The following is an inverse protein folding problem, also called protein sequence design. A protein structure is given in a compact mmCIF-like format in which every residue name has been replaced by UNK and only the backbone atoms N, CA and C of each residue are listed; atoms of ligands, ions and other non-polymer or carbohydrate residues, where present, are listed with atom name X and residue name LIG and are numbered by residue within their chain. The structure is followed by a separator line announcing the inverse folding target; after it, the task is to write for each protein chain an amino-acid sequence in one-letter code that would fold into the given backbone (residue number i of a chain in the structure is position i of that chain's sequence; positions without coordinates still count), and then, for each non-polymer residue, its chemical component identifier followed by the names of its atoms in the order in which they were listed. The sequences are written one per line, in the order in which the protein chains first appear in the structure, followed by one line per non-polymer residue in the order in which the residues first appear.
data_IF_861421031912
#
_entry.id   IF_861421031912
#
_cell.length_a   1.000
_cell.length_b   1.000
_cell.length_c   1.000
_cell.angle_alpha   90.00
_cell.angle_beta   90.00
_cell.angle_gamma   90.00
#
_symmetry.space_group_name_H-M   'P 1'
#
loop_
_entity.id
_entity.type
_entity.pdbx_description
1 polymer ?
#
# COMPACT_ATOMS: atom_id res chain seq x y z
N UNK A 1 -59.54 4.54 32.80
CA UNK A 1 -57.96 5.55 32.44
C UNK A 1 -57.47 4.44 32.16
N UNK A 2 -57.03 4.12 31.28
CA UNK A 2 -56.10 3.05 30.85
C UNK A 2 -54.60 4.31 30.69
N UNK A 3 -53.76 4.20 31.47
CA UNK A 3 -52.04 4.44 31.28
C UNK A 3 -51.30 4.15 30.07
N UNK A 4 -50.86 4.15 29.00
CA UNK A 4 -50.15 4.18 28.31
C UNK A 4 -48.68 5.13 28.91
N UNK A 5 -48.13 4.10 29.38
CA UNK A 5 -46.58 4.68 30.07
C UNK A 5 -45.85 4.03 28.62
N UNK A 6 -45.69 4.55 27.21
CA UNK A 6 -44.59 4.13 26.57
C UNK A 6 -42.63 4.02 26.99
N UNK A 7 -42.60 2.75 27.76
CA UNK A 7 -41.07 2.85 28.03
C UNK A 7 -40.39 3.23 26.51
N UNK A 8 -39.63 4.52 27.46
CA UNK A 8 -38.51 4.69 25.75
C UNK A 8 -37.18 3.52 26.11
N UNK A 9 -37.57 2.39 25.19
CA UNK A 9 -36.47 1.49 25.52
C UNK A 9 -35.06 1.85 25.30
N UNK A 10 -34.20 1.68 25.71
CA UNK A 10 -32.90 2.46 25.56
C UNK A 10 -32.47 1.49 23.98
N UNK A 11 -31.57 2.84 23.43
CA UNK A 11 -31.59 1.88 22.06
C UNK A 11 -29.85 1.74 22.06
N UNK A 12 -29.62 1.42 22.78
CA UNK A 12 -28.14 0.91 23.36
C UNK A 12 -28.09 -0.80 23.69
N UNK A 13 -29.18 -0.89 23.95
CA UNK A 13 -29.78 -2.18 24.10
C UNK A 13 -29.85 -3.43 22.91
N UNK A 14 -30.40 -2.59 21.82
CA UNK A 14 -30.68 -3.30 20.71
C UNK A 14 -29.23 -3.14 19.95
N UNK A 15 -28.38 -2.59 20.28
CA UNK A 15 -26.79 -3.04 19.74
C UNK A 15 -26.14 -4.16 20.07
N UNK A 16 -26.13 -5.25 18.99
CA UNK A 16 -25.62 -6.89 19.44
C UNK A 16 -24.30 -6.51 20.03
N UNK A 17 -23.65 -6.75 21.00
CA UNK A 17 -22.53 -6.34 21.68
C UNK A 17 -21.67 -7.88 21.63
N UNK A 18 -22.17 -8.78 21.07
CA UNK A 18 -21.79 -10.04 20.90
C UNK A 18 -20.39 -10.53 20.27
N UNK A 19 -19.22 -10.56 21.06
CA UNK A 19 -18.06 -11.17 19.83
C UNK A 19 -18.38 -11.99 18.81
N UNK A 20 -19.08 -12.95 19.10
CA UNK A 20 -19.66 -13.77 18.06
C UNK A 20 -20.06 -13.37 16.88
N UNK A 21 -21.05 -12.43 16.79
CA UNK A 21 -21.98 -11.05 16.05
C UNK A 21 -20.78 -10.39 15.02
N UNK A 22 -20.11 -9.66 15.87
CA UNK A 22 -18.38 -8.48 15.44
C UNK A 22 -17.56 -9.96 14.53
N UNK A 23 -17.18 -10.89 15.22
CA UNK A 23 -16.10 -11.78 14.72
C UNK A 23 -17.27 -12.53 12.67
N UNK A 24 -18.15 -13.07 13.24
CA UNK A 24 -19.24 -13.05 11.79
C UNK A 24 -19.45 -11.89 10.97
N UNK A 25 -19.46 -10.74 11.11
CA UNK A 25 -19.66 -9.18 10.52
C UNK A 25 -18.51 -9.10 9.42
N UNK A 26 -17.29 -8.82 11.08
CA UNK A 26 -15.47 -9.23 10.37
C UNK A 26 -15.22 -10.20 9.41
N UNK A 27 -15.69 -11.21 9.47
CA UNK A 27 -14.88 -12.53 8.61
C UNK A 27 -15.89 -12.35 7.35
N UNK A 28 -17.41 -12.06 7.64
CA UNK A 28 -17.84 -12.05 5.91
C UNK A 28 -17.37 -10.74 5.05
N UNK A 29 -17.38 -9.76 6.01
CA UNK A 29 -16.67 -8.24 5.37
C UNK A 29 -15.40 -8.76 4.72
N UNK A 30 -14.92 -9.08 5.12
CA UNK A 30 -13.25 -9.30 4.47
C UNK A 30 -12.95 -10.44 3.66
N UNK A 31 -14.31 -11.74 3.49
CA UNK A 31 -14.29 -12.85 2.46
C UNK A 31 -15.11 -11.90 1.57
N UNK A 32 -15.80 -11.11 1.38
CA UNK A 32 -16.61 -10.01 0.25
C UNK A 32 -15.41 -9.41 -0.59
N UNK A 33 -13.90 -8.98 -0.01
CA UNK A 33 -13.33 -8.87 -0.14
C UNK A 33 -12.28 -9.29 -1.48
N UNK A 34 -12.31 -10.64 -1.14
CA UNK A 34 -11.17 -12.16 -1.52
C UNK A 34 -12.43 -12.24 -3.00
N UNK A 35 -11.54 -11.84 -4.36
CA UNK A 35 -12.09 -12.69 -5.52
C UNK A 35 -10.68 -13.27 -5.84
N UNK A 36 -11.20 -14.66 -6.10
CA UNK A 36 -9.86 -15.93 -7.00
C UNK A 36 -8.78 -15.71 -5.88
N UNK A 37 -8.67 -15.55 -4.84
CA UNK A 37 -8.19 -15.99 -3.33
C UNK A 37 -7.50 -14.41 -3.41
N UNK A 38 -7.31 -13.73 -4.35
CA UNK A 38 -6.52 -11.83 -3.85
C UNK A 38 -7.63 -10.97 -3.14
N UNK A 39 -6.99 -10.27 -2.79
CA UNK A 39 -7.80 -8.84 -2.56
C UNK A 39 -8.27 -8.31 -3.89
N UNK A 40 -9.40 -7.67 -3.72
CA UNK A 40 -10.24 -7.13 -5.23
C UNK A 40 -9.92 -5.47 -5.36
N UNK A 41 -8.99 -5.06 -4.40
CA UNK A 41 -8.28 -3.60 -4.68
C UNK A 41 -7.06 -3.60 -5.16
N UNK A 42 -6.39 -5.18 -5.29
CA UNK A 42 -4.95 -5.77 -5.47
C UNK A 42 -4.82 -5.48 -6.80
N UNK A 43 -3.61 -4.84 -7.80
CA UNK A 43 -3.96 -4.78 -8.96
C UNK A 43 -3.47 -6.45 -9.43
N UNK A 44 -4.24 -6.99 -10.57
CA UNK A 44 -3.92 -8.02 -10.84
C UNK A 44 -2.82 -8.61 -11.39
N UNK A 45 -1.79 -7.20 -12.17
CA UNK A 45 -0.10 -7.38 -12.78
C UNK A 45 0.39 -7.73 -11.79
N UNK A 46 0.16 -6.99 -10.15
CA UNK A 46 1.07 -7.57 -9.51
C UNK A 46 0.74 -9.13 -9.06
N UNK A 47 -0.46 -9.72 -8.90
CA UNK A 47 -0.01 -11.55 -8.43
C UNK A 47 0.14 -12.19 -9.60
N UNK A 48 -0.20 -11.43 -11.16
CA UNK A 48 0.45 -12.27 -12.33
C UNK A 48 2.27 -12.37 -11.93
N UNK A 49 2.79 -11.25 -11.54
CA UNK A 49 4.36 -11.13 -12.43
C UNK A 49 4.62 -11.80 -10.50
N UNK A 50 4.18 -12.14 -9.38
CA UNK A 50 4.44 -12.67 -8.53
C UNK A 50 4.32 -13.89 -8.44
N UNK A 51 3.55 -14.62 -9.15
CA UNK A 51 3.33 -15.91 -9.11
C UNK A 51 4.69 -16.48 -10.67
N UNK A 52 4.52 -15.65 -11.66
CA UNK A 52 5.67 -15.40 -12.51
C UNK A 52 7.17 -15.45 -11.98
N UNK A 53 7.74 -14.81 -10.72
CA UNK A 53 8.93 -15.10 -10.05
C UNK A 53 8.67 -15.96 -9.00
N UNK A 54 8.06 -16.66 -8.55
CA UNK A 54 7.83 -17.74 -7.95
C UNK A 54 8.37 -18.71 -8.81
N UNK A 55 8.26 -19.12 -9.90
CA UNK A 55 8.65 -20.09 -10.72
C UNK A 55 10.09 -19.56 -11.47
N UNK A 56 10.46 -19.03 -11.23
CA UNK A 56 12.18 -18.30 -11.65
C UNK A 56 13.14 -19.01 -10.99
N UNK A 57 14.38 -19.78 -11.41
CA UNK A 57 15.19 -20.03 -10.94
C UNK A 57 16.26 -19.12 -9.86
N UNK A 58 16.50 -19.78 -8.52
CA UNK A 58 17.45 -18.79 -7.44
C UNK A 58 15.95 -18.12 -6.75
N UNK A 59 14.83 -18.06 -6.83
CA UNK A 59 13.84 -17.25 -6.28
C UNK A 59 13.55 -17.62 -4.48
N UNK A 60 13.27 -19.22 -4.58
CA UNK A 60 13.80 -19.70 -3.29
C UNK A 60 14.73 -19.87 -2.53
N UNK A 61 16.11 -19.42 -2.78
CA UNK A 61 17.33 -19.00 -2.12
C UNK A 61 17.18 -18.06 -1.82
N UNK A 62 16.97 -16.70 -2.72
CA UNK A 62 17.21 -15.86 -2.86
C UNK A 62 15.55 -14.86 -1.07
N UNK A 63 14.82 -16.10 -1.15
CA UNK A 63 13.72 -15.23 -0.57
C UNK A 63 14.35 -16.09 1.05
N UNK A 64 14.52 -17.12 0.96
CA UNK A 64 15.21 -18.10 1.95
C UNK A 64 16.10 -17.10 2.71
N UNK A 65 17.07 -16.59 2.09
CA UNK A 65 18.39 -15.52 2.87
C UNK A 65 17.16 -14.46 3.16
N UNK A 66 17.12 -14.21 2.89
CA UNK A 66 16.00 -12.33 2.81
C UNK A 66 15.69 -12.70 4.44
N UNK A 67 14.68 -13.84 4.36
CA UNK A 67 13.52 -14.20 5.35
C UNK A 67 14.38 -14.73 6.30
N UNK A 68 15.40 -15.43 6.64
CA UNK A 68 15.69 -15.69 7.31
C UNK A 68 17.24 -15.07 8.61
N UNK A 69 18.51 -14.91 8.05
CA UNK A 69 19.16 -14.07 8.65
C UNK A 69 18.95 -12.53 8.73
N UNK A 70 18.44 -11.91 7.62
CA UNK A 70 18.29 -10.95 7.10
C UNK A 70 17.11 -9.82 7.92
N UNK A 71 15.96 -10.78 7.90
CA UNK A 71 14.91 -10.13 8.57
C UNK A 71 15.37 -10.47 10.07
N UNK A 72 16.00 -11.89 10.66
CA UNK A 72 15.94 -11.76 11.92
C UNK A 72 16.54 -10.72 12.78
N UNK A 73 17.64 -10.57 11.90
CA UNK A 73 18.76 -9.16 12.22
C UNK A 73 17.87 -7.51 12.28
N UNK A 74 17.50 -7.71 11.20
CA UNK A 74 16.24 -6.54 11.08
C UNK A 74 15.67 -6.45 12.39
N UNK A 75 14.86 -7.34 12.74
CA UNK A 75 14.17 -7.92 13.66
C UNK A 75 14.56 -7.41 15.55
N UNK A 76 15.68 -8.31 15.40
CA UNK A 76 16.95 -7.51 16.71
C UNK A 76 17.12 -6.26 16.74
N UNK A 77 17.36 -5.56 15.36
CA UNK A 77 17.60 -4.09 15.59
C UNK A 77 16.51 -3.22 15.81
N UNK A 78 14.96 -3.38 15.51
CA UNK A 78 14.01 -2.95 15.58
C UNK A 78 13.60 -2.94 17.19
N UNK A 79 13.48 -4.22 17.53
CA UNK A 79 13.04 -4.46 19.66
C UNK A 79 14.01 -3.59 19.73
N UNK A 80 15.39 -3.57 19.45
CA UNK A 80 16.73 -3.08 20.75
C UNK A 80 16.73 -1.63 20.60
N UNK A 81 16.61 -0.69 19.57
CA UNK A 81 17.00 0.24 18.74
C UNK A 81 16.27 1.69 18.54
N UNK A 82 14.75 0.63 18.25
CA UNK A 82 13.52 1.73 17.90
C UNK A 82 12.32 1.62 18.66
N UNK A 83 12.06 2.66 18.66
CA UNK A 83 10.84 3.02 19.50
C UNK A 83 9.63 2.59 19.29
N UNK A 84 8.85 1.80 19.87
CA UNK A 84 7.39 1.05 19.15
C UNK A 84 6.47 2.47 19.39
N UNK A 85 5.93 2.55 18.52
CA UNK A 85 4.28 3.43 18.70
C UNK A 85 3.34 2.91 19.37
N UNK A 86 3.03 3.60 20.12
CA UNK A 86 1.69 3.00 20.99
C UNK A 86 0.50 4.25 21.74
N UNK A 87 -0.41 3.75 22.60
CA UNK A 87 -1.01 5.06 23.20
C UNK A 87 -0.83 5.89 23.93
N UNK A 88 0.42 5.58 24.78
CA UNK A 88 1.47 6.91 25.20
C UNK A 88 2.65 7.26 24.84
N UNK A 89 2.12 6.65 23.45
CA UNK A 89 4.07 7.05 23.03
C UNK A 89 3.16 7.39 21.17
N UNK A 90 3.64 8.17 20.57
CA UNK A 90 3.25 8.59 19.26
C UNK A 90 1.56 8.07 19.24
N UNK A 91 0.97 8.90 20.77
CA UNK A 91 -0.85 8.85 20.08
C UNK A 91 -1.24 8.96 18.98
N UNK A 92 -1.14 10.04 18.02
CA UNK A 92 -1.32 10.37 16.96
C UNK A 92 -1.19 9.63 16.04
N UNK A 93 0.11 8.93 15.56
CA UNK A 93 0.54 7.90 14.74
C UNK A 93 -0.52 6.22 15.16
N UNK A 94 -0.30 5.90 16.64
CA UNK A 94 -0.86 4.87 16.98
C UNK A 94 -2.26 5.04 16.76
N UNK A 95 -3.32 6.27 16.57
CA UNK A 95 -4.70 6.39 16.31
C UNK A 95 -4.95 6.18 14.39
N UNK A 96 -4.04 6.63 14.02
CA UNK A 96 -3.53 6.62 12.45
C UNK A 96 -3.79 5.20 12.18
N UNK A 97 -2.76 4.29 13.16
CA UNK A 97 -2.50 2.92 12.12
C UNK A 97 -3.56 1.74 12.48
N UNK A 98 -4.55 2.20 13.81
CA UNK A 98 -5.56 1.82 14.03
C UNK A 98 -6.55 1.94 12.67
N UNK A 99 -6.69 3.08 12.50
CA UNK A 99 -7.71 3.53 11.40
C UNK A 99 -7.73 2.66 10.06
N UNK A 100 -6.43 2.71 10.01
CA UNK A 100 -5.81 2.14 8.93
C UNK A 100 -6.11 0.45 9.09
N UNK A 101 -5.73 -0.04 9.96
CA UNK A 101 -6.03 -1.28 9.85
C UNK A 101 -7.55 -1.52 9.69
N UNK A 102 -8.61 -0.84 10.64
CA UNK A 102 -9.50 -0.81 10.43
C UNK A 102 -10.56 -1.19 8.85
N UNK A 103 -10.50 -0.10 8.10
CA UNK A 103 -10.55 0.18 6.82
C UNK A 103 -10.33 -0.81 5.92
N UNK A 104 -8.83 -1.69 6.12
CA UNK A 104 -8.03 -2.61 5.69
C UNK A 104 -8.92 -3.86 5.72
N UNK A 105 -9.64 -3.95 7.12
CA UNK A 105 -9.61 -5.15 7.42
C UNK A 105 -8.75 -6.59 8.06
N UNK A 106 -7.50 -5.22 8.48
CA UNK A 106 -6.47 -5.68 9.02
C UNK A 106 -6.26 -6.11 10.25
N UNK A 107 -5.17 -6.83 11.07
CA UNK A 107 -4.87 -6.80 12.20
C UNK A 107 -3.53 -5.75 12.62
N UNK A 108 -4.15 -5.00 13.93
CA UNK A 108 -3.29 -4.02 14.07
C UNK A 108 -1.83 -4.42 13.54
N UNK A 109 -1.21 -3.79 12.96
CA UNK A 109 0.55 -3.98 12.69
C UNK A 109 1.15 -3.47 14.07
N UNK A 110 2.34 -3.98 14.36
CA UNK A 110 3.31 -3.50 15.18
C UNK A 110 3.92 -1.64 13.81
N UNK A 111 4.00 -0.99 15.00
CA UNK A 111 4.71 0.52 14.03
C UNK A 111 6.23 0.80 15.32
N UNK A 112 7.38 1.03 14.47
CA UNK A 112 8.35 1.02 15.25
C UNK A 112 8.90 2.76 14.52
N UNK A 113 9.02 4.08 15.53
CA UNK A 113 10.05 5.20 15.17
C UNK A 113 11.21 4.98 15.00
N UNK A 114 12.15 4.64 13.66
CA UNK A 114 13.48 4.64 13.97
C UNK A 114 14.70 5.88 13.32
N UNK A 115 15.10 5.70 14.09
CA UNK A 115 16.12 7.13 14.61
C UNK A 115 17.22 7.39 14.25
N UNK A 116 17.88 6.09 13.32
CA UNK A 116 19.51 5.74 12.70
C UNK A 116 19.12 5.39 11.44
N UNK A 117 18.31 6.74 10.76
CA UNK A 117 18.00 6.34 9.55
C UNK A 117 18.43 7.81 8.43
N UNK A 118 19.40 7.11 7.69
CA UNK A 118 19.68 8.57 7.05
C UNK A 118 18.94 9.30 6.39
N UNK A 119 17.88 8.52 6.06
CA UNK A 119 16.83 9.42 4.88
C UNK A 119 15.50 9.14 5.30
N UNK A 120 14.44 9.94 4.83
CA UNK A 120 13.10 10.07 5.01
C UNK A 120 12.18 9.10 4.33
N UNK A 121 12.29 8.09 5.07
CA UNK A 121 11.96 6.54 4.48
C UNK A 121 10.67 5.53 5.27
N UNK A 122 9.97 5.13 4.64
CA UNK A 122 8.62 4.26 5.27
C UNK A 122 8.85 2.61 5.14
N UNK A 123 8.76 1.58 5.71
CA UNK A 123 8.63 0.47 4.91
C UNK A 123 8.15 -0.65 5.92
N UNK A 124 7.73 -1.76 5.40
CA UNK A 124 7.39 -2.98 6.34
C UNK A 124 7.83 -4.18 6.60
N UNK A 125 7.98 -4.73 7.30
CA UNK A 125 8.30 -6.51 7.70
C UNK A 125 7.78 -7.13 8.23
N UNK A 126 7.79 -8.35 7.10
CA UNK A 126 6.44 -9.68 7.72
C UNK A 126 7.26 -10.97 7.45
N UNK A 127 7.25 -12.10 8.30
CA UNK A 127 7.99 -13.30 8.21
C UNK A 127 7.47 -14.39 9.12
N UNK A 128 7.81 -15.37 9.23
CA UNK A 128 7.46 -16.12 10.27
C UNK A 128 7.89 -16.41 11.97
N UNK A 129 9.22 -14.95 11.61
CA UNK A 129 9.75 -14.67 12.89
C UNK A 129 9.67 -13.72 13.46
N UNK A 130 9.04 -12.89 12.77
CA UNK A 130 8.40 -11.34 13.60
C UNK A 130 7.00 -10.76 12.84
N UNK A 131 5.91 -10.79 13.94
CA UNK A 131 4.62 -10.31 13.92
C UNK A 131 5.28 -8.89 12.76
N UNK A 132 4.00 -9.09 11.87
CA UNK A 132 4.33 -7.96 10.98
C UNK A 132 4.22 -6.34 11.56
N UNK A 133 4.98 -5.70 11.11
CA UNK A 133 5.42 -4.56 11.46
C UNK A 133 5.63 -3.30 10.49
N UNK A 134 5.38 -2.36 10.96
CA UNK A 134 5.59 -0.81 10.09
C UNK A 134 6.70 -0.05 10.54
N UNK A 135 7.61 0.24 9.91
CA UNK A 135 9.03 1.08 10.21
C UNK A 135 8.96 2.66 9.83
N UNK A 136 8.76 3.74 10.72
CA UNK A 136 8.56 4.87 10.29
C UNK A 136 10.24 5.69 10.62
N UNK A 137 10.99 6.23 9.85
CA UNK A 137 11.86 6.94 9.87
C UNK A 137 11.05 8.13 10.73
N UNK A 138 12.36 8.63 11.53
CA UNK A 138 12.16 9.14 11.86
C UNK A 138 12.26 10.96 11.53
N UNK A 139 12.86 10.89 10.15
CA UNK A 139 12.77 11.91 9.52
C UNK A 139 10.82 12.36 8.84
N UNK A 140 10.44 11.24 8.29
CA UNK A 140 8.79 10.82 8.01
C UNK A 140 7.91 11.38 9.02
N UNK A 141 8.57 10.94 10.48
CA UNK A 141 7.26 11.37 11.54
C UNK A 141 7.27 12.80 11.58
N UNK A 142 8.33 13.44 11.23
CA UNK A 142 8.88 14.93 11.56
C UNK A 142 8.26 16.01 10.71
N UNK A 143 8.04 15.35 9.09
CA UNK A 143 8.19 16.03 7.88
C UNK A 143 5.99 15.81 7.53
N UNK A 144 6.08 14.83 7.57
CA UNK A 144 4.60 14.41 7.11
C UNK A 144 3.52 15.55 7.94
N UNK A 145 2.46 15.53 6.98
CA UNK A 145 1.33 15.63 7.52
C UNK A 145 0.54 14.65 8.04
N UNK A 146 -0.92 14.72 9.04
CA UNK A 146 -1.28 13.37 9.57
C UNK A 146 -1.75 12.74 8.04
N UNK A 147 -2.12 13.60 6.90
CA UNK A 147 -2.96 12.52 5.71
C UNK A 147 -1.93 12.10 4.96
N UNK A 148 -0.50 12.60 4.71
CA UNK A 148 0.61 12.00 4.40
C UNK A 148 1.20 10.60 5.39
N UNK A 149 1.06 10.59 6.39
CA UNK A 149 1.68 9.78 7.37
C UNK A 149 0.62 8.49 7.24
N UNK A 150 -1.18 8.89 7.28
CA UNK A 150 -1.84 7.74 6.69
C UNK A 150 -1.71 7.74 5.55
N UNK A 151 -1.37 7.92 4.32
CA UNK A 151 -1.18 7.57 3.10
C UNK A 151 -0.08 6.67 3.45
N UNK A 152 1.22 6.89 3.47
CA UNK A 152 2.67 5.92 3.52
C UNK A 152 2.11 4.92 4.42
N UNK A 153 1.22 4.96 5.76
CA UNK A 153 0.83 3.78 6.78
C UNK A 153 0.23 2.60 5.81
N UNK A 154 -1.41 3.30 5.36
CA UNK A 154 -1.93 2.73 4.43
C UNK A 154 -1.68 1.61 3.41
N UNK A 155 -0.72 2.44 2.89
CA UNK A 155 0.41 1.69 1.86
C UNK A 155 1.27 0.48 2.64
N UNK A 156 1.85 0.62 3.79
CA UNK A 156 2.60 -0.53 3.93
C UNK A 156 1.53 -1.37 4.94
N UNK A 157 0.24 -1.02 5.36
CA UNK A 157 -0.71 -1.92 5.54
C UNK A 157 -0.66 -2.76 4.34
N UNK A 158 -1.11 -2.28 2.51
CA UNK A 158 -1.36 -2.94 1.59
C UNK A 158 -0.39 -3.72 1.59
N UNK A 159 0.96 -3.73 1.67
CA UNK A 159 1.92 -4.61 1.53
C UNK A 159 2.15 -5.37 2.59
N UNK A 160 1.52 -5.32 4.05
CA UNK A 160 1.73 -6.90 4.59
C UNK A 160 0.60 -7.29 4.19
N UNK A 161 -0.80 -7.06 3.84
CA UNK A 161 -1.66 -7.70 3.82
C UNK A 161 -1.80 -8.78 2.28
N UNK A 162 -0.63 -7.85 1.48
CA UNK A 162 -0.59 -8.72 0.01
C UNK A 162 0.79 -9.42 -0.22
N UNK A 163 1.19 -9.85 1.04
CA UNK A 163 2.64 -10.19 1.56
C UNK A 163 3.35 -10.22 0.67
N UNK A 164 4.15 -8.50 0.07
CA UNK A 164 5.14 -7.90 -0.57
C UNK A 164 6.57 -7.96 0.38
N UNK A 165 6.01 -8.00 1.69
CA UNK A 165 7.49 -7.91 2.72
C UNK A 165 8.81 -8.90 2.03
N UNK A 166 8.34 -9.87 1.84
CA UNK A 166 9.38 -10.84 1.20
C UNK A 166 9.79 -10.68 -0.30
N UNK A 167 9.41 -10.01 -1.16
CA UNK A 167 9.11 -9.57 -2.30
C UNK A 167 10.65 -8.08 -1.99
N UNK A 168 9.80 -7.36 -1.19
CA UNK A 168 10.72 -5.98 -0.88
C UNK A 168 12.21 -6.86 -0.79
N UNK A 169 11.94 -7.57 0.52
CA UNK A 169 13.15 -7.64 1.01
C UNK A 169 14.41 -8.32 0.32
N UNK A 170 13.83 -9.03 -0.90
CA UNK A 170 14.51 -9.47 -1.91
C UNK A 170 15.26 -8.69 -2.85
N UNK A 171 14.21 -7.62 -3.26
CA UNK A 171 14.20 -6.55 -4.02
C UNK A 171 16.01 -5.97 -3.70
N UNK A 172 16.04 -5.98 -2.43
CA UNK A 172 17.23 -5.19 -1.70
C UNK A 172 18.54 -5.58 -2.39
N UNK A 173 18.83 -6.98 -2.84
CA UNK A 173 19.97 -7.46 -3.53
C UNK A 173 20.11 -7.38 -4.63
N UNK A 174 19.39 -6.59 -5.47
CA UNK A 174 19.21 -6.02 -7.20
C UNK A 174 20.57 -4.88 -7.20
N UNK A 175 20.63 -4.17 -6.12
CA UNK A 175 21.54 -2.96 -5.95
C UNK A 175 20.88 -2.04 -6.58
N UNK A 176 19.50 -1.79 -7.29
CA UNK A 176 18.74 -1.07 -8.12
C UNK A 176 19.65 0.15 -8.27
N UNK A 177 19.78 1.15 -7.10
CA UNK A 177 20.62 2.13 -6.99
C UNK A 177 21.03 2.60 -5.65
N UNK A 178 21.65 3.47 -5.57
CA UNK A 178 22.29 4.03 -4.30
C UNK A 178 21.56 3.91 -3.01
N UNK A 179 20.01 4.55 -3.27
CA UNK A 179 18.97 5.04 -1.83
C UNK A 179 17.88 4.11 -2.05
N UNK A 180 17.92 3.02 -2.53
CA UNK A 180 17.54 1.73 -2.19
C UNK A 180 17.44 1.31 -0.90
N UNK A 181 16.83 0.54 -0.24
CA UNK A 181 16.54 0.14 1.29
C UNK A 181 18.19 -0.58 1.48
N UNK A 182 18.46 -0.29 2.39
CA UNK A 182 19.84 -1.27 3.09
C UNK A 182 19.13 -2.40 4.05
N UNK A 183 19.22 -3.71 4.14
CA UNK A 183 18.84 -4.04 5.55
C UNK A 183 20.18 -4.22 6.27
N UNK A 184 19.70 -4.33 7.69
CA UNK A 184 21.27 -3.82 8.51
C UNK A 184 22.16 -5.37 8.26
N UNK A 185 21.85 -6.54 7.81
CA UNK A 185 22.36 -7.65 6.89
C UNK A 185 21.82 -8.20 5.75
N UNK A 186 22.99 -8.44 4.48
CA UNK A 186 22.89 -8.98 3.93
C UNK A 186 23.24 -10.41 3.68
N UNK A 187 22.75 -11.53 3.93
CA UNK A 187 23.52 -12.73 3.96
C UNK A 187 23.35 -13.54 2.88
N UNK A 188 22.53 -13.02 1.42
CA UNK A 188 22.71 -13.17 0.71
C UNK A 188 24.26 -13.29 -0.54
N UNK A 189 24.77 -14.13 -0.64
CA UNK A 189 25.99 -13.60 -1.67
C UNK A 189 26.08 -13.67 -2.84
N UNK A 190 24.96 -14.57 -3.10
CA UNK A 190 25.30 -14.98 -4.99
C UNK A 190 24.54 -13.56 -5.84
N UNK A 191 25.29 -13.78 -7.16
CA UNK A 191 23.96 -12.64 -7.75
C UNK A 191 22.89 -12.92 -8.56
N UNK A 192 22.06 -11.77 -8.33
CA UNK A 192 20.73 -12.09 -8.59
C UNK A 192 20.57 -12.42 -10.36
N UNK A 193 19.74 -13.74 -10.55
CA UNK A 193 20.47 -13.53 -12.24
C UNK A 193 19.36 -12.95 -13.16
N UNK A 194 19.66 -12.55 -14.43
CA UNK A 194 18.92 -11.23 -14.82
C UNK A 194 17.68 -11.38 -14.85
N UNK A 195 17.12 -12.74 -15.05
CA UNK A 195 15.11 -13.19 -15.49
C UNK A 195 15.06 -12.58 -13.97
N UNK A 196 15.49 -13.01 -12.79
CA UNK A 196 14.51 -12.85 -11.66
C UNK A 196 14.61 -11.21 -11.19
N UNK A 197 15.88 -10.51 -11.61
CA UNK A 197 16.50 -9.12 -11.59
C UNK A 197 15.08 -8.14 -12.36
N UNK A 198 14.70 -8.28 -13.28
CA UNK A 198 13.80 -8.09 -14.37
C UNK A 198 12.48 -8.15 -13.93
N UNK A 199 12.04 -9.50 -13.43
CA UNK A 199 11.43 -9.78 -13.29
C UNK A 199 10.62 -8.48 -11.74
N UNK A 200 11.75 -8.79 -10.92
CA UNK A 200 11.22 -7.90 -9.45
C UNK A 200 11.14 -6.42 -9.98
N UNK A 201 12.52 -5.91 -10.96
CA UNK A 201 12.06 -4.34 -11.13
C UNK A 201 10.49 -4.12 -11.59
N UNK A 202 9.82 -5.11 -12.78
CA UNK A 202 8.67 -5.11 -13.60
C UNK A 202 7.75 -4.95 -12.38
N UNK A 203 8.06 -5.91 -11.20
CA UNK A 203 7.26 -6.03 -10.18
C UNK A 203 6.49 -5.29 -9.27
N UNK A 204 7.73 -4.45 -8.82
CA UNK A 204 7.90 -2.53 -8.54
C UNK A 204 6.40 -2.04 -8.38
N UNK A 205 6.31 -1.59 -9.88
CA UNK A 205 5.48 -0.62 -11.00
C UNK A 205 4.19 -1.38 -10.02
N UNK A 206 3.82 -2.66 -10.31
CA UNK A 206 2.26 -3.37 -10.12
C UNK A 206 2.06 -3.22 -8.51
N UNK A 207 3.05 -3.73 -7.84
CA UNK A 207 2.96 -3.74 -6.04
C UNK A 207 2.72 -2.42 -5.69
N UNK A 208 2.91 -1.10 -6.28
CA UNK A 208 3.19 0.12 -6.07
C UNK A 208 1.65 0.29 -6.48
N UNK A 209 1.01 0.33 -7.08
CA UNK A 209 -0.50 0.82 -7.82
C UNK A 209 -1.65 -0.33 -6.72
N UNK A 210 -1.02 -1.54 -6.21
CA UNK A 210 -1.40 -2.38 -5.26
C UNK A 210 -1.59 -1.61 -3.73
N UNK A 211 -0.34 -1.40 -3.57
CA UNK A 211 -0.30 -0.28 -2.12
C UNK A 211 -0.50 1.41 -2.11
N UNK A 212 -0.65 1.80 -3.35
CA UNK A 212 -0.99 3.14 -2.83
C UNK A 212 -2.71 3.04 -3.31
N UNK A 213 -3.51 1.97 -3.70
CA UNK A 213 -5.17 1.68 -3.64
C UNK A 213 -5.42 1.60 -2.18
N UNK A 214 -4.29 0.50 -1.18
CA UNK A 214 -4.74 0.58 -0.08
C UNK A 214 -4.86 2.17 0.93
N UNK A 215 -3.22 2.30 0.64
CA UNK A 215 -2.93 4.00 0.80
C UNK A 215 -4.75 4.56 0.99
N UNK A 216 -4.93 4.88 -0.46
CA UNK A 216 -6.30 5.70 -0.63
C UNK A 216 -7.93 5.53 -0.43
N UNK A 217 -7.61 4.21 -0.24
CA UNK A 217 -8.29 3.28 1.08
C UNK A 217 -8.57 3.90 2.26
N UNK A 218 -7.21 3.89 2.49
CA UNK A 218 -7.04 4.72 4.25
C UNK A 218 -7.20 5.92 4.39
N UNK A 219 -7.04 7.25 3.23
CA UNK A 219 -7.39 8.37 3.45
C UNK A 219 -8.73 8.39 3.93
N UNK A 220 -8.45 9.72 5.11
CA UNK A 220 -9.98 10.58 5.44
C UNK A 220 -10.39 10.87 4.10
N UNK A 221 -9.85 11.43 3.11
CA UNK A 221 -10.33 12.05 2.19
C UNK A 221 -9.78 11.45 0.41
N UNK A 222 -10.24 9.99 0.39
CA UNK A 222 -9.71 9.55 -0.69
C UNK A 222 -9.02 10.75 -1.99
N UNK A 223 -10.06 11.63 -2.71
CA UNK A 223 -9.37 12.70 -3.38
C UNK A 223 -8.55 13.52 -2.97
N UNK A 224 -7.60 13.44 -1.98
CA UNK A 224 -6.73 14.17 -1.75
C UNK A 224 -5.30 13.25 -2.57
N UNK A 225 -5.56 11.74 -2.71
CA UNK A 225 -4.23 11.41 -2.76
C UNK A 225 -3.23 11.93 -3.79
N UNK A 226 -3.54 12.63 -5.03
CA UNK A 226 -2.18 13.66 -5.55
C UNK A 226 -1.81 14.10 -4.86
N UNK A 227 -2.38 15.20 -4.34
CA UNK A 227 -2.17 16.28 -3.66
C UNK A 227 -0.73 16.03 -2.15
N UNK A 228 -1.21 14.86 -2.04
CA UNK A 228 -0.40 13.85 -0.40
C UNK A 228 0.69 13.37 -1.37
N UNK A 229 0.73 12.93 -2.40
CA UNK A 229 1.47 11.60 -2.89
C UNK A 229 2.58 12.73 -3.41
N UNK A 230 2.37 14.10 -4.40
CA UNK A 230 3.63 15.04 -4.61
C UNK A 230 3.97 15.61 -3.27
N UNK A 231 3.35 16.14 -2.46
CA UNK A 231 3.17 16.65 -1.08
C UNK A 231 4.49 15.87 -0.68
N UNK A 232 4.43 14.61 -0.52
CA UNK A 232 5.54 14.27 0.18
C UNK A 232 6.96 13.65 -0.85
N UNK A 233 6.87 13.97 -2.10
CA UNK A 233 8.14 13.92 -2.84
C UNK A 233 8.70 15.02 -2.93
N UNK A 234 7.78 16.36 -2.93
CA UNK A 234 8.29 17.60 -2.98
C UNK A 234 8.84 17.94 -1.55
N UNK A 235 8.79 17.63 -0.36
CA UNK A 235 9.31 17.33 1.06
C UNK A 235 10.72 16.74 0.80
N UNK A 236 10.96 15.55 -0.20
CA UNK A 236 12.35 14.95 -0.17
C UNK A 236 11.58 13.28 0.47
N UNK A 237 10.16 12.68 0.63
CA UNK A 237 10.44 11.54 0.72
C UNK A 237 11.34 10.89 -0.53
N UNK A 238 11.97 9.38 -0.21
CA UNK A 238 12.32 8.58 -0.87
C UNK A 238 11.63 7.34 -0.43
N UNK A 239 11.25 6.41 -1.02
CA UNK A 239 10.70 5.42 -0.98
C UNK A 239 11.77 3.94 -0.92
N UNK A 240 10.84 2.73 -0.63
CA UNK A 240 11.65 1.54 -0.16
C UNK A 240 13.00 1.40 -1.50
N UNK A 241 12.52 1.69 -3.06
CA UNK A 241 12.85 1.12 -4.01
C UNK A 241 14.41 2.43 -4.65
N UNK A 242 14.47 3.24 -3.21
CA UNK A 242 15.56 4.60 -3.59
C UNK A 242 14.95 5.33 -4.92
N UNK A 243 13.42 5.72 -5.36
CA UNK A 243 12.62 6.46 -6.22
C UNK A 243 12.81 7.68 -5.82
N UNK A 244 12.78 8.47 -6.45
CA UNK A 244 12.94 10.11 -5.42
C UNK A 244 11.84 10.91 -6.95
N UNK A 245 11.54 12.30 -6.31
CA UNK A 245 11.02 13.20 -7.29
C UNK A 245 10.98 14.39 -6.62
N UNK A 246 11.57 15.87 -7.27
CA UNK A 246 11.30 16.71 -7.50
C UNK A 246 10.21 17.64 -7.67
N UNK A 247 9.60 19.06 -7.13
CA UNK A 247 9.14 19.89 -8.29
C UNK A 247 7.89 18.91 -8.91
N UNK A 248 7.14 17.94 -8.44
CA UNK A 248 5.76 17.36 -8.73
C UNK A 248 4.60 18.47 -9.08
N UNK A 249 4.19 18.92 -10.23
CA UNK A 249 3.06 19.79 -10.45
C UNK A 249 1.96 19.11 -10.13
N UNK A 250 1.26 19.32 -8.88
CA UNK A 250 -0.08 18.58 -7.76
C UNK A 250 -1.33 19.44 -9.16
N UNK A 251 -0.86 20.48 -9.28
CA UNK A 251 -2.06 20.95 -10.08
C UNK A 251 -2.40 20.40 -11.59
N UNK A 252 -0.99 20.25 -12.32
CA UNK A 252 -1.06 19.58 -13.70
C UNK A 252 -1.53 17.99 -13.48
N UNK A 253 -0.74 17.44 -12.67
CA UNK A 253 -1.14 16.15 -12.51
C UNK A 253 -2.41 15.54 -12.25
N UNK A 254 -3.12 16.60 -11.15
CA UNK A 254 -4.60 16.41 -11.38
C UNK A 254 -5.48 16.95 -12.45
N UNK A 255 -5.37 17.81 -13.32
CA UNK A 255 -5.64 18.19 -14.66
C UNK A 255 -5.44 16.80 -15.49
N UNK A 256 -4.19 15.93 -15.30
CA UNK A 256 -3.60 15.38 -16.32
C UNK A 256 -4.43 14.18 -16.09
N UNK A 257 -4.83 13.43 -14.60
CA UNK A 257 -5.30 12.64 -14.31
C UNK A 257 -7.12 12.36 -14.77
N UNK A 258 -7.40 13.76 -14.83
CA UNK A 258 -8.75 14.26 -15.09
C UNK A 258 -9.01 14.05 -16.66
N UNK A 259 -8.12 14.54 -17.30
CA UNK A 259 -7.97 14.30 -18.61
C UNK A 259 -7.76 12.66 -19.48
N UNK A 260 -6.73 12.28 -18.41
CA UNK A 260 -7.19 10.94 -18.62
C UNK A 260 -8.24 9.97 -18.19
N UNK A 261 -8.70 10.01 -17.37
CA UNK A 261 -10.03 9.81 -17.10
C UNK A 261 -11.14 10.06 -17.83
N UNK A 262 -11.32 10.66 -18.76
CA UNK A 262 -12.33 10.96 -19.69
C UNK A 262 -12.46 10.16 -21.06
N UNK A 263 -11.19 10.13 -21.53
CA UNK A 263 -10.87 8.85 -22.07
C UNK A 263 -11.67 7.89 -22.44
N UNK A 264 -12.08 7.19 -23.12
CA UNK A 264 -12.14 5.64 -22.84
C UNK A 264 -10.98 4.59 -22.89
N UNK A 265 -10.78 3.50 -22.69
CA UNK A 265 -9.82 2.57 -22.34
C UNK A 265 -9.63 2.24 -23.34
N UNK A 266 -10.39 2.56 -24.53
CA UNK A 266 -10.13 2.04 -25.91
C UNK A 266 -8.94 2.92 -26.87
N UNK A 267 -9.05 4.12 -26.57
CA UNK A 267 -8.59 5.37 -26.72
C UNK A 267 -7.14 5.78 -26.15
N UNK A 268 -7.38 5.43 -24.74
CA UNK A 268 -6.34 5.56 -23.79
C UNK A 268 -5.01 4.92 -24.67
N UNK A 269 -3.61 5.65 -23.91
CA UNK A 269 -2.04 5.78 -24.21
C UNK A 269 -1.34 6.05 -23.63
N UNK A 270 -0.39 5.37 -23.06
CA UNK A 270 1.03 5.84 -22.66
C UNK A 270 1.29 6.57 -22.76
N UNK A 271 1.27 8.57 -22.17
CA UNK A 271 2.35 9.80 -22.14
C UNK A 271 3.32 9.65 -22.00
N UNK A 272 4.45 9.42 -23.03
CA UNK A 272 5.83 8.93 -22.64
C UNK A 272 6.46 10.35 -21.92
N UNK A 273 6.16 11.86 -22.02
CA UNK A 273 6.12 12.63 -21.28
C UNK A 273 6.43 12.86 -19.88
N UNK A 274 5.67 12.17 -19.26
CA UNK A 274 5.56 11.86 -17.39
C UNK A 274 6.80 10.89 -17.25
N UNK A 275 7.34 11.39 -16.07
CA UNK A 275 8.09 10.72 -15.56
C UNK A 275 7.35 8.97 -15.02
N UNK A 276 8.28 8.19 -14.63
CA UNK A 276 7.68 6.69 -13.88
C UNK A 276 6.81 6.77 -12.69
N UNK A 277 7.48 7.65 -12.09
CA UNK A 277 6.71 8.24 -10.58
C UNK A 277 4.76 9.06 -10.56
N UNK A 278 5.38 10.02 -12.07
CA UNK A 278 4.11 10.56 -12.41
C UNK A 278 2.84 9.74 -13.61
N UNK A 279 3.52 8.75 -14.17
CA UNK A 279 2.49 7.83 -14.54
C UNK A 279 1.73 6.40 -13.67
N UNK A 280 2.81 6.07 -12.38
CA UNK A 280 2.52 5.52 -11.58
C UNK A 280 1.50 6.08 -10.67
N UNK A 281 1.45 7.68 -10.29
CA UNK A 281 0.48 8.69 -9.79
C UNK A 281 -0.45 8.61 -10.53
N UNK A 282 -0.33 8.98 -12.02
CA UNK A 282 -2.11 8.77 -12.61
C UNK A 282 -2.44 7.21 -12.80
N UNK A 283 -1.94 6.51 -12.84
CA UNK A 283 -2.35 4.78 -12.66
C UNK A 283 -3.05 4.32 -11.46
N UNK A 284 -2.65 5.67 -10.26
CA UNK A 284 -3.39 4.99 -8.86
C UNK A 284 -4.42 5.84 -8.89
N UNK A 285 -4.57 6.46 -9.37
CA UNK A 285 -6.15 7.88 -9.44
C UNK A 285 -6.92 7.53 -9.89
N UNK A 286 -6.78 6.42 -11.20
CA UNK A 286 -8.26 5.86 -11.51
C UNK A 286 -8.51 4.76 -10.51
N UNK A 287 -8.65 4.57 -9.28
CA UNK A 287 -8.83 3.98 -7.95
C UNK A 287 -9.55 4.74 -7.62
N UNK A 288 -9.88 6.20 -7.57
CA UNK A 288 -10.87 7.46 -7.43
C UNK A 288 -12.23 7.02 -7.89
N UNK A 289 -12.16 6.33 -9.54
CA UNK A 289 -13.52 6.30 -9.95
C UNK A 289 -13.74 4.43 -10.15
N UNK A 290 -13.05 3.73 -9.38
CA UNK A 290 -13.73 2.35 -9.06
C UNK A 290 -14.76 2.10 -8.30
N UNK A 291 -15.37 1.24 -8.47
CA UNK A 291 -16.32 1.47 -7.10
C UNK A 291 -15.86 0.24 -6.35
N UNK A 292 -15.08 -0.20 -6.64
CA UNK A 292 -14.16 -1.11 -5.58
C UNK A 292 -13.61 -0.56 -4.08
N UNK A 293 -13.27 1.06 -4.49
CA UNK A 293 -12.72 1.82 -3.50
C UNK A 293 -13.96 1.85 -2.66
N UNK A 294 -15.13 2.57 -3.33
CA UNK A 294 -16.35 2.64 -1.68
C UNK A 294 -17.18 1.46 -1.67
N UNK A 295 -16.70 0.44 -2.12
CA UNK A 295 -17.39 -0.85 -1.48
C UNK A 295 -15.99 -0.94 -0.09
N UNK A 296 -15.05 -0.16 -0.08
CA UNK A 296 -14.13 -0.86 1.07
C UNK A 296 -14.43 0.24 2.05
N UNK A 297 -14.86 2.00 1.35
CA UNK A 297 -14.85 3.01 2.29
C UNK A 297 -16.87 3.68 1.97
N UNK A 298 -17.83 2.84 2.08
CA UNK A 298 -19.08 3.05 2.12
C UNK A 298 -19.60 4.04 3.02
N UNK A 299 -18.32 4.84 4.11
CA UNK A 299 -18.06 5.90 4.30
C UNK A 299 -18.29 7.30 3.55
N UNK A 300 -17.56 7.22 2.58
CA UNK A 300 -16.68 7.94 1.67
C UNK A 300 -18.05 7.91 0.39
N UNK A 301 -19.63 8.35 0.65
CA UNK A 301 -20.01 8.35 -0.84
C UNK A 301 -19.49 9.41 -1.38
N UNK A 302 -19.63 9.10 -3.26
CA UNK A 302 -19.45 9.99 -4.09
C UNK A 302 -20.85 10.01 -4.80
N UNK A 303 -21.98 10.52 -4.24
CA UNK A 303 -23.07 10.57 -4.93
C UNK A 303 -23.37 10.80 -6.61
N UNK A 304 -21.85 11.55 -7.40
CA UNK A 304 -22.38 12.00 -8.59
C UNK A 304 -21.35 11.38 -9.71
N UNK A 305 -20.41 10.42 -9.12
CA UNK A 305 -19.20 9.70 -9.64
C UNK A 305 -19.81 8.63 -10.70
N UNK A 306 -19.77 8.10 -11.94
CA UNK A 306 -20.03 7.36 -12.60
C UNK A 306 -18.63 6.56 -12.34
N UNK A 307 -18.93 5.39 -11.54
CA UNK A 307 -17.71 4.28 -10.88
C UNK A 307 -17.77 3.01 -12.41
N UNK A 308 -16.27 2.78 -12.19
CA UNK A 308 -16.19 1.57 -13.43
C UNK A 308 -15.44 0.52 -12.82
N UNK A 309 -15.85 -0.93 -13.06
CA UNK A 309 -15.30 -1.88 -12.47
C UNK A 309 -14.24 -2.02 -12.01
N UNK A 310 -13.80 -2.87 -11.38
CA UNK A 310 -12.30 -3.12 -10.62
C UNK A 310 -11.64 -3.38 -11.91
N UNK A 311 -11.89 -4.16 -12.88
CA UNK A 311 -11.43 -4.91 -14.27
C UNK A 311 -10.98 -3.57 -14.89
N UNK A 312 -12.21 -2.56 -15.19
CA UNK A 312 -11.97 -1.70 -16.22
C UNK A 312 -10.92 -0.33 -15.57
N UNK A 313 -10.75 -0.61 -14.17
CA UNK A 313 -9.84 0.26 -13.42
C UNK A 313 -7.92 -0.13 -13.70
N UNK A 314 -8.34 -2.02 -13.92
CA UNK A 314 -6.79 -2.35 -13.77
C UNK A 314 -6.50 -2.28 -15.58
N UNK A 315 -7.33 -2.67 -16.41
CA UNK A 315 -6.90 -2.47 -17.96
C UNK A 315 -6.40 -1.32 -17.99
N UNK A 316 -7.06 0.43 -16.96
CA UNK A 316 -6.48 1.46 -17.55
C UNK A 316 -5.40 1.64 -16.61
N UNK A 317 -5.31 1.27 -15.23
CA UNK A 317 -3.82 1.26 -14.97
C UNK A 317 -2.74 0.71 -15.87
N UNK A 318 -3.16 -0.41 -16.47
CA UNK A 318 -1.82 -1.41 -17.14
C UNK A 318 -1.51 -0.17 -18.10
N UNK A 319 -2.26 0.45 -18.62
CA UNK A 319 -2.29 1.32 -20.00
C UNK A 319 -1.40 2.53 -19.85
N UNK A 320 -1.67 2.92 -18.45
CA UNK A 320 -1.03 4.22 -18.25
C UNK A 320 0.34 3.87 -17.93
N UNK A 321 0.71 3.14 -17.13
CA UNK A 321 1.76 2.50 -16.47
C UNK A 321 2.98 2.06 -18.02
N UNK A 322 2.17 1.73 -19.12
CA UNK A 322 3.35 1.56 -20.37
C UNK A 322 3.63 -0.01 -20.38
N UNK A 323 2.33 -0.40 -19.48
CA UNK A 323 2.63 -2.43 -20.64
C UNK A 323 1.76 -2.98 -21.56
N UNK A 324 1.03 -2.03 -22.27
CA UNK A 324 0.37 -2.27 -23.58
C UNK A 324 1.63 -2.37 -24.44
N UNK A 325 2.56 -3.23 -24.33
CA UNK A 325 3.62 -3.78 -25.84
C UNK A 325 4.59 -5.15 -24.81
N UNK A 326 4.26 -6.57 -25.14
CA UNK A 326 5.06 -7.08 -24.97
C UNK A 326 4.00 -8.39 -25.39
N UNK A 327 3.38 -8.02 -26.85
CA UNK A 327 3.30 -9.40 -28.10
C UNK A 327 4.20 -9.36 -29.04
N UNK A 328 4.76 -9.93 -29.08
CA UNK A 328 5.95 -10.49 -30.23
C UNK A 328 7.35 -10.00 -30.58
N UNK A 329 8.44 -10.46 -31.18
CA UNK A 329 9.64 -9.53 -31.40
C UNK A 329 10.32 -10.20 -30.04
#
# INVERSE_FOLDING_TARGET
MSTNTTERENPLLQIDTSFRTYLNAYTRSYQNHIVDGVLDYAFESDFAVRQKIMGLGGWGKLVKAAGSQDVSAEAKHLFLKCEQVGPLKYPDIYDIVKKCAERLELVVPIVFVRGDMDKAQVYSVASDIIEPCIVLSKQVVEMCSKEELMFLIGCECGRIQNNHCAYNMAFTYLNYNKYTYRPVERSYKQTVNNQLYTALVQWVKYADITANRAGIICLDKPGMFISVITGLYNKGYIDFYGRQQKNMDTDGLIKKAESVHAVSSRNLKTDNTMSELEKLVVAATEFLYCSVLYEWRGDAEDSDRHLVSGQICDVRSSIIIGNGGVIGG
#
